data_IF_730463656929
#
_entry.id   IF_730463656929
#
_cell.length_a   1.000
_cell.length_b   1.000
_cell.length_c   1.000
_cell.angle_alpha   90.00
_cell.angle_beta   90.00
_cell.angle_gamma   90.00
#
_symmetry.space_group_name_H-M   'P 1'
#
loop_
_entity.id
_entity.type
_entity.pdbx_description
1 polymer ?
#
# COMPACT_ATOMS: atom_id res chain seq x y z
N UNK A 1 12.84 -25.35 10.95
CA UNK A 1 11.44 -25.14 11.07
C UNK A 1 11.06 -23.40 11.25
N UNK A 2 10.72 -23.27 9.59
CA UNK A 2 10.30 -22.10 9.30
C UNK A 2 8.64 -22.06 9.46
N UNK A 3 8.00 -21.70 10.11
CA UNK A 3 6.34 -21.40 10.13
C UNK A 3 6.27 -20.48 9.59
N UNK A 4 5.00 -20.08 8.91
CA UNK A 4 4.80 -18.96 8.29
C UNK A 4 3.35 -18.44 8.00
N UNK A 5 2.58 -17.61 8.50
CA UNK A 5 1.73 -16.90 8.85
C UNK A 5 1.14 -16.20 7.53
N UNK A 6 -0.01 -16.21 6.71
CA UNK A 6 -0.68 -15.04 6.26
C UNK A 6 -2.04 -14.31 6.79
N UNK A 7 -2.24 -13.16 7.00
CA UNK A 7 -3.13 -12.33 7.22
C UNK A 7 -3.57 -11.80 6.02
N UNK A 8 -4.42 -11.87 5.54
CA UNK A 8 -5.69 -10.66 4.77
C UNK A 8 -6.22 -9.89 5.76
N UNK A 9 -5.22 -8.87 5.68
CA UNK A 9 -5.56 -7.49 6.40
C UNK A 9 -6.49 -6.74 6.07
N UNK A 10 -6.85 -6.48 4.56
CA UNK A 10 -7.95 -6.16 4.18
C UNK A 10 -9.74 -6.71 4.47
N UNK A 11 -9.23 -7.97 4.68
CA UNK A 11 -10.72 -9.03 4.90
C UNK A 11 -10.94 -8.79 6.21
N UNK A 12 -10.24 -8.45 7.32
CA UNK A 12 -9.71 -8.21 8.74
C UNK A 12 -10.18 -7.22 9.05
N UNK A 13 -10.18 -6.20 8.57
CA UNK A 13 -10.31 -4.71 8.76
C UNK A 13 -11.76 -4.76 8.33
N UNK A 14 -12.63 -4.93 7.39
CA UNK A 14 -14.26 -4.83 7.20
C UNK A 14 -14.76 -4.99 7.67
N UNK A 15 -15.65 -4.31 8.49
CA UNK A 15 -16.16 -4.71 9.33
C UNK A 15 -18.13 -4.44 8.99
N UNK A 16 -18.27 -4.87 7.48
CA UNK A 16 -19.78 -5.32 6.81
C UNK A 16 -19.84 -6.49 7.21
N UNK A 17 -18.69 -7.61 7.53
CA UNK A 17 -19.30 -8.76 7.65
C UNK A 17 -19.98 -9.04 9.10
N UNK A 18 -21.00 -9.78 9.46
CA UNK A 18 -22.10 -9.79 10.86
C UNK A 18 -20.74 -10.56 11.68
N UNK A 19 -20.25 -10.08 12.44
CA UNK A 19 -19.19 -10.71 13.54
C UNK A 19 -20.12 -10.25 15.11
N UNK A 20 -19.36 -10.75 16.25
CA UNK A 20 -19.79 -10.71 17.31
C UNK A 20 -19.48 -9.34 17.54
N UNK A 21 -20.27 -8.48 17.79
CA UNK A 21 -20.24 -7.11 17.88
C UNK A 21 -20.53 -6.95 19.83
N UNK A 22 -19.12 -6.35 20.25
CA UNK A 22 -18.90 -6.01 21.70
C UNK A 22 -18.58 -4.46 21.88
N UNK A 23 -20.01 -3.84 22.50
CA UNK A 23 -19.56 -2.25 22.94
C UNK A 23 -18.77 -1.93 24.18
N UNK A 24 -17.80 -1.95 24.46
CA UNK A 24 -16.79 -2.04 25.46
C UNK A 24 -16.89 -0.37 26.45
N UNK A 25 -17.27 -0.78 27.65
CA UNK A 25 -16.96 0.29 28.44
C UNK A 25 -15.31 0.17 29.01
N UNK A 26 -14.72 1.00 28.93
CA UNK A 26 -13.16 1.58 29.31
C UNK A 26 -12.44 0.77 30.48
N UNK A 27 -12.06 -0.02 29.43
CA UNK A 27 -10.80 -0.76 30.02
C UNK A 27 -9.61 -0.41 30.74
N UNK A 28 -9.47 0.29 31.92
CA UNK A 28 -8.01 0.48 32.58
C UNK A 28 -7.15 -1.17 32.92
N UNK A 29 -5.81 -0.87 31.46
CA UNK A 29 -5.29 -1.98 31.81
C UNK A 29 -4.51 -2.01 33.05
N UNK A 30 -4.78 -3.28 33.50
CA UNK A 30 -3.86 -3.74 35.16
C UNK A 30 -3.63 -5.39 34.39
N UNK A 31 -2.18 -5.11 34.33
CA UNK A 31 -1.44 -6.47 34.35
C UNK A 31 -1.92 -7.40 35.27
N UNK A 32 -2.03 -8.68 34.90
CA UNK A 32 -1.89 -9.68 35.97
C UNK A 32 -0.83 -10.93 35.31
N UNK A 33 0.23 -11.13 35.96
CA UNK A 33 0.48 -12.49 35.63
C UNK A 33 0.50 -13.02 36.47
N UNK A 34 0.33 -14.81 35.91
CA UNK A 34 1.10 -15.55 36.35
C UNK A 34 0.28 -17.02 35.96
N UNK A 35 1.37 -17.81 35.60
CA UNK A 35 1.47 -19.39 35.94
C UNK A 35 0.50 -20.53 35.74
N UNK A 36 1.15 -21.60 34.69
CA UNK A 36 0.79 -23.06 34.71
C UNK A 36 -0.70 -23.29 34.78
N UNK A 37 -0.96 -24.05 34.11
CA UNK A 37 -2.15 -25.05 34.20
C UNK A 37 -3.63 -24.48 33.98
N UNK A 38 -3.97 -24.47 32.87
CA UNK A 38 -5.44 -24.36 32.31
C UNK A 38 -6.33 -23.40 32.92
N UNK A 39 -6.81 -22.69 32.00
CA UNK A 39 -7.84 -21.70 31.99
C UNK A 39 -8.52 -21.50 30.88
N UNK A 40 -9.49 -22.16 31.04
CA UNK A 40 -11.31 -21.48 30.42
C UNK A 40 -11.39 -20.35 30.54
N UNK A 41 -11.97 -19.39 29.62
CA UNK A 41 -12.90 -18.23 30.28
C UNK A 41 -14.08 -18.61 30.20
N UNK A 42 -15.00 -18.47 31.54
CA UNK A 42 -16.30 -18.51 31.16
C UNK A 42 -16.42 -17.64 32.21
N UNK A 43 -17.36 -16.42 31.81
CA UNK A 43 -18.34 -15.88 32.47
C UNK A 43 -19.77 -16.21 32.51
N UNK A 44 -20.29 -16.56 34.00
CA UNK A 44 -21.44 -16.50 34.25
C UNK A 44 -21.67 -16.98 35.93
N UNK A 45 -22.56 -16.07 36.43
CA UNK A 45 -22.64 -16.15 38.18
C UNK A 45 -23.00 -17.35 38.55
N UNK A 46 -22.61 -17.55 39.66
CA UNK A 46 -23.15 -18.35 40.85
C UNK A 46 -23.96 -19.57 40.47
N UNK A 47 -23.86 -21.10 41.56
CA UNK A 47 -23.94 -22.19 41.30
C UNK A 47 -23.67 -23.08 40.42
N UNK A 48 -22.84 -24.45 41.07
CA UNK A 48 -23.08 -25.74 40.22
C UNK A 48 -21.73 -25.91 39.69
N UNK A 49 -21.01 -26.85 40.20
CA UNK A 49 -20.15 -27.25 39.84
C UNK A 49 -20.58 -28.93 38.66
N UNK A 50 -20.37 -28.92 37.30
CA UNK A 50 -20.09 -30.40 36.69
C UNK A 50 -19.09 -30.25 36.10
N UNK A 51 -17.86 -31.38 36.07
CA UNK A 51 -17.18 -31.80 35.11
C UNK A 51 -18.03 -32.55 33.96
N UNK A 52 -17.36 -31.97 32.61
CA UNK A 52 -17.56 -32.96 31.45
C UNK A 52 -16.57 -32.96 30.86
N UNK A 53 -15.51 -34.27 29.91
CA UNK A 53 -14.94 -34.33 29.36
C UNK A 53 -15.51 -34.17 27.97
N UNK A 54 -15.29 -33.05 27.12
CA UNK A 54 -15.86 -32.97 25.86
C UNK A 54 -14.74 -33.18 25.20
N UNK A 55 -14.54 -33.33 23.96
CA UNK A 55 -13.75 -33.78 22.90
C UNK A 55 -12.88 -32.01 22.70
N UNK A 56 -11.56 -31.73 22.54
CA UNK A 56 -11.37 -30.77 22.05
C UNK A 56 -11.64 -30.00 20.84
N UNK A 57 -12.61 -29.30 21.12
CA UNK A 57 -12.93 -27.91 19.64
C UNK A 57 -12.44 -27.19 19.55
N UNK A 58 -11.58 -26.88 18.75
CA UNK A 58 -10.58 -25.73 18.35
C UNK A 58 -11.76 -24.35 18.47
N UNK A 59 -11.05 -24.10 19.64
CA UNK A 59 -11.56 -22.69 19.90
C UNK A 59 -10.84 -21.05 18.86
N UNK A 60 -11.91 -21.36 18.09
CA UNK A 60 -11.48 -19.75 17.50
C UNK A 60 -12.52 -18.77 17.87
N UNK A 61 -11.82 -17.67 18.27
CA UNK A 61 -12.80 -16.51 18.49
C UNK A 61 -12.03 -15.32 18.01
N UNK A 62 -13.50 -14.80 17.48
CA UNK A 62 -13.24 -13.36 16.54
C UNK A 62 -14.32 -11.86 17.37
N UNK A 63 -13.50 -11.49 17.98
CA UNK A 63 -14.40 -10.04 18.54
C UNK A 63 -14.06 -9.20 18.25
N UNK A 64 -15.21 -8.26 17.74
CA UNK A 64 -14.69 -6.62 17.49
C UNK A 64 -15.31 -6.11 18.48
N UNK A 65 -14.60 -5.12 18.74
CA UNK A 65 -14.44 -3.99 19.82
C UNK A 65 -14.73 -2.73 19.43
N UNK A 66 -16.02 -2.05 19.60
CA UNK A 66 -16.17 -0.37 19.36
C UNK A 66 -16.06 0.08 20.60
N UNK A 67 -15.12 1.55 20.32
CA UNK A 67 -15.73 2.59 21.36
C UNK A 67 -16.85 2.51 21.69
N UNK A 68 -17.74 3.37 22.24
CA UNK A 68 -19.11 3.98 22.44
C UNK A 68 -18.92 5.30 21.43
N UNK A 69 -19.84 5.70 20.86
CA UNK A 69 -19.96 6.43 19.86
C UNK A 69 -19.38 7.82 20.39
N UNK A 70 -18.31 8.12 19.61
CA UNK A 70 -18.17 9.69 19.68
C UNK A 70 -19.27 10.69 19.11
N UNK A 71 -19.28 11.85 19.49
CA UNK A 71 -20.41 12.56 19.24
C UNK A 71 -19.40 13.57 17.92
N UNK A 72 -18.49 13.06 17.18
CA UNK A 72 -18.05 13.52 16.33
C UNK A 72 -18.29 13.02 15.09
N UNK A 73 -19.24 14.32 14.60
CA UNK A 73 -19.88 14.75 12.99
C UNK A 73 -19.26 13.29 11.99
N UNK A 74 -20.34 12.86 11.53
CA UNK A 74 -20.80 11.98 10.18
C UNK A 74 -19.63 12.44 9.23
N UNK A 75 -18.77 12.06 8.54
CA UNK A 75 -17.89 12.54 7.44
C UNK A 75 -18.50 12.06 6.60
N UNK A 76 -19.62 12.52 5.63
CA UNK A 76 -19.53 11.94 4.41
C UNK A 76 -18.79 11.03 3.63
N UNK A 77 -18.76 9.81 3.36
CA UNK A 77 -18.35 9.05 2.91
C UNK A 77 -17.85 9.49 1.30
N UNK A 78 -18.99 10.27 0.48
CA UNK A 78 -18.36 10.95 -0.67
C UNK A 78 -17.75 12.20 -0.58
N UNK A 79 -17.08 12.69 0.50
CA UNK A 79 -15.58 13.88 0.93
C UNK A 79 -14.51 13.16 0.61
N UNK A 80 -14.21 12.01 0.25
CA UNK A 80 -13.14 11.12 0.13
C UNK A 80 -12.32 11.63 -1.80
N UNK A 81 -11.23 12.43 -1.95
CA UNK A 81 -10.79 13.02 -3.31
C UNK A 81 -10.19 11.92 -3.81
N UNK A 82 -10.36 11.81 -5.09
CA UNK A 82 -9.42 11.74 -5.84
C UNK A 82 -8.30 12.50 -6.80
N UNK A 83 -7.35 12.47 -6.77
CA UNK A 83 -6.53 13.74 -7.05
C UNK A 83 -5.55 13.45 -8.28
N UNK A 84 -5.74 13.26 -9.63
CA UNK A 84 -4.68 13.17 -10.75
C UNK A 84 -4.03 14.14 -11.03
N UNK A 85 -2.36 14.02 -10.73
CA UNK A 85 -0.95 14.00 -10.93
C UNK A 85 -0.77 13.90 -11.46
N UNK A 86 -0.34 14.75 -13.00
CA UNK A 86 -0.45 14.46 -14.12
C UNK A 86 0.89 15.03 -14.31
N UNK A 87 2.36 14.29 -14.86
CA UNK A 87 3.24 15.33 -15.84
C UNK A 87 2.50 15.58 -16.89
N UNK A 88 2.82 16.80 -17.38
CA UNK A 88 2.70 17.18 -18.74
C UNK A 88 4.09 17.72 -19.38
N UNK A 89 5.26 17.13 -18.61
CA UNK A 89 6.70 17.60 -19.22
C UNK A 89 6.64 17.04 -20.46
N UNK A 90 8.13 17.68 -21.20
CA UNK A 90 8.55 17.81 -22.60
C UNK A 90 8.77 15.92 -22.86
N UNK A 91 9.08 15.29 -21.82
CA UNK A 91 9.37 13.77 -22.14
C UNK A 91 8.41 13.26 -22.73
N UNK A 92 7.27 13.41 -21.94
CA UNK A 92 5.78 12.74 -22.07
C UNK A 92 5.64 12.76 -23.77
N UNK A 93 6.81 13.65 -24.49
CA UNK A 93 6.08 14.32 -25.83
C UNK A 93 6.20 12.82 -26.34
N UNK A 94 7.50 12.14 -26.19
CA UNK A 94 8.42 10.88 -27.54
C UNK A 94 7.14 10.15 -27.81
N UNK A 95 7.02 9.68 -28.75
CA UNK A 95 6.22 8.76 -29.82
C UNK A 95 7.19 7.42 -29.41
N UNK A 96 6.25 6.90 -28.77
CA UNK A 96 6.81 4.96 -29.10
C UNK A 96 6.48 4.34 -30.39
N UNK A 97 6.74 3.91 -31.23
CA UNK A 97 6.46 2.93 -32.11
C UNK A 97 5.38 1.80 -31.37
N UNK A 98 4.44 1.64 -31.36
CA UNK A 98 3.38 0.56 -31.84
C UNK A 98 3.61 -0.05 -32.24
N UNK A 99 4.63 -1.07 -32.63
CA UNK A 99 4.15 -2.33 -33.49
C UNK A 99 3.19 -3.33 -33.75
N UNK A 100 1.95 -2.58 -34.13
CA UNK A 100 1.18 -4.04 -33.97
C UNK A 100 0.00 -3.90 -35.53
N UNK A 101 -0.20 -4.43 -36.58
CA UNK A 101 -0.70 -4.21 -38.10
C UNK A 101 -1.69 -3.21 -38.28
N UNK A 102 -1.88 -2.34 -37.02
CA UNK A 102 -2.31 -0.93 -38.02
C UNK A 102 -1.75 0.04 -37.74
N UNK A 103 -0.60 0.90 -37.70
CA UNK A 103 -0.35 1.91 -37.36
C UNK A 103 -0.89 3.29 -37.27
N UNK A 104 -0.89 3.30 -35.83
CA UNK A 104 -1.21 4.47 -35.37
C UNK A 104 -0.20 5.47 -34.46
N UNK A 105 0.21 6.24 -35.29
CA UNK A 105 1.07 7.28 -35.03
C UNK A 105 0.01 8.06 -33.90
N UNK A 106 0.80 8.11 -32.56
CA UNK A 106 -0.03 9.03 -31.20
C UNK A 106 0.97 9.43 -30.63
N UNK A 107 0.96 10.76 -30.56
CA UNK A 107 1.51 11.12 -29.10
C UNK A 107 1.61 11.10 -28.07
N UNK A 108 2.28 10.64 -26.97
CA UNK A 108 2.11 9.70 -26.12
C UNK A 108 1.35 10.65 -25.29
N UNK A 109 1.47 12.31 -24.80
CA UNK A 109 0.05 13.16 -24.54
C UNK A 109 -1.31 13.02 -24.62
N UNK A 110 -1.42 12.31 -26.24
CA UNK A 110 -2.81 12.31 -26.82
C UNK A 110 -3.29 10.67 -25.84
N UNK A 111 -2.59 10.29 -25.57
CA UNK A 111 -2.71 8.90 -24.73
C UNK A 111 -3.22 8.50 -23.35
N UNK A 112 -2.03 9.88 -23.08
CA UNK A 112 -2.09 9.82 -21.61
C UNK A 112 -3.89 10.73 -21.44
N UNK A 113 -3.88 11.84 -22.24
CA UNK A 113 -5.47 12.84 -22.36
C UNK A 113 -6.56 11.56 -22.37
N UNK A 114 -6.52 10.96 -23.47
CA UNK A 114 -7.69 10.03 -23.72
C UNK A 114 -7.85 9.23 -22.92
N UNK A 115 -6.66 8.43 -21.83
CA UNK A 115 -6.83 7.29 -20.85
C UNK A 115 -7.76 8.74 -19.74
N UNK A 116 -7.13 9.48 -19.40
CA UNK A 116 -7.54 10.75 -18.52
C UNK A 116 -8.94 10.77 -18.97
N UNK A 117 -9.50 11.29 -19.95
CA UNK A 117 -11.37 10.84 -20.43
C UNK A 117 -11.88 9.93 -20.15
N UNK A 118 -11.29 8.80 -20.47
CA UNK A 118 -11.81 7.29 -20.00
C UNK A 118 -12.05 6.79 -18.76
N UNK A 119 -11.23 7.31 -17.98
CA UNK A 119 -11.11 7.24 -16.62
C UNK A 119 -11.96 8.61 -16.01
N UNK A 120 -12.33 9.15 -16.21
CA UNK A 120 -13.23 10.29 -15.48
C UNK A 120 -14.66 10.00 -16.06
N UNK A 121 -15.00 9.35 -17.18
CA UNK A 121 -15.71 8.54 -17.81
C UNK A 121 -16.52 7.76 -17.00
N UNK A 122 -15.56 7.17 -16.56
CA UNK A 122 -16.03 5.18 -15.84
C UNK A 122 -16.27 5.93 -14.33
N UNK A 123 -15.47 7.27 -13.84
CA UNK A 123 -15.52 7.61 -12.62
C UNK A 123 -16.79 8.21 -12.22
N UNK A 124 -17.45 9.12 -13.02
CA UNK A 124 -18.72 9.81 -13.48
C UNK A 124 -20.00 8.62 -13.43
N UNK A 125 -19.70 7.26 -14.04
CA UNK A 125 -20.75 6.50 -14.50
C UNK A 125 -20.69 5.68 -13.03
N UNK A 126 -19.98 5.42 -12.56
CA UNK A 126 -19.58 4.33 -11.39
C UNK A 126 -19.68 5.02 -9.94
N UNK A 127 -19.73 5.99 -9.55
CA UNK A 127 -19.51 7.08 -8.48
C UNK A 127 -19.56 8.49 -8.84
N UNK A 128 -20.96 9.24 -9.12
CA UNK A 128 -21.01 10.26 -9.52
C UNK A 128 -20.57 11.54 -8.68
N UNK A 129 -20.84 11.20 -7.48
CA UNK A 129 -20.74 11.74 -6.20
C UNK A 129 -18.72 11.73 -5.69
N UNK A 130 -17.87 10.99 -6.40
CA UNK A 130 -16.80 11.08 -6.13
C UNK A 130 -16.14 12.70 -6.46
N UNK A 131 -15.53 13.29 -5.46
CA UNK A 131 -14.74 14.32 -5.86
C UNK A 131 -13.31 13.98 -6.29
N UNK A 132 -13.14 15.04 -7.15
CA UNK A 132 -12.12 14.65 -8.42
C UNK A 132 -10.81 16.04 -8.80
N UNK A 133 -9.96 16.06 -8.39
CA UNK A 133 -9.52 17.49 -8.36
C UNK A 133 -7.98 16.64 -9.72
N UNK A 134 -7.96 17.79 -10.43
CA UNK A 134 -6.42 17.48 -11.36
C UNK A 134 -5.40 17.93 -10.48
N UNK A 135 -4.52 18.16 -10.69
CA UNK A 135 -2.88 19.14 -10.94
C UNK A 135 -2.13 18.62 -11.92
N UNK A 136 -1.71 19.17 -12.28
CA UNK A 136 -0.30 18.90 -13.32
C UNK A 136 1.02 19.48 -13.42
N UNK A 137 1.68 19.32 -13.91
CA UNK A 137 3.52 19.43 -13.34
C UNK A 137 4.36 19.59 -14.76
N UNK A 138 5.12 20.71 -14.66
CA UNK A 138 6.31 20.68 -15.80
C UNK A 138 6.68 21.10 -14.89
N UNK A 139 7.24 22.36 -15.56
CA UNK A 139 8.41 23.60 -14.86
C UNK A 139 7.70 24.20 -13.97
N UNK A 140 6.71 24.43 -13.40
CA UNK A 140 5.61 24.85 -12.86
C UNK A 140 4.53 23.54 -12.29
N UNK A 141 4.02 23.94 -10.96
CA UNK A 141 2.92 22.98 -10.96
C UNK A 141 1.63 23.55 -10.92
N UNK A 142 0.60 23.39 -11.38
CA UNK A 142 -0.73 23.55 -11.63
C UNK A 142 -1.75 22.93 -10.73
N UNK A 143 -2.74 23.93 -9.88
CA UNK A 143 -3.51 23.29 -9.18
C UNK A 143 -4.59 23.35 -10.00
N UNK A 144 -5.59 22.75 -10.55
CA UNK A 144 -6.87 23.08 -11.17
C UNK A 144 -8.04 22.69 -10.11
N UNK A 145 -7.93 21.74 -9.19
CA UNK A 145 -8.95 21.16 -8.37
C UNK A 145 -10.05 20.62 -9.60
N UNK A 146 -11.20 20.96 -9.38
CA UNK A 146 -12.38 20.24 -10.23
C UNK A 146 -12.33 21.16 -11.33
N UNK A 147 -11.39 22.14 -11.63
CA UNK A 147 -11.60 22.54 -12.75
C UNK A 147 -12.43 23.84 -13.27
N UNK A 148 -13.30 24.05 -11.64
CA UNK A 148 -14.20 25.27 -12.37
C UNK A 148 -13.75 26.25 -11.97
N UNK A 149 -13.08 26.43 -10.65
CA UNK A 149 -11.92 27.73 -9.95
C UNK A 149 -10.75 28.03 -10.91
N UNK A 150 -10.24 29.25 -10.57
CA UNK A 150 -8.93 29.61 -10.99
C UNK A 150 -7.79 29.05 -10.50
N UNK A 151 -7.39 28.13 -11.47
CA UNK A 151 -6.17 27.40 -11.37
C UNK A 151 -5.05 28.18 -10.48
N UNK A 152 -4.27 27.43 -9.84
CA UNK A 152 -3.13 27.91 -8.93
C UNK A 152 -1.86 27.26 -9.50
N UNK A 153 -1.00 28.42 -10.14
CA UNK A 153 0.10 28.20 -10.74
C UNK A 153 1.09 28.64 -8.88
N UNK A 154 2.41 27.33 -8.81
CA UNK A 154 3.66 27.63 -8.50
C UNK A 154 4.63 27.42 -9.14
N UNK A 155 5.65 28.37 -9.18
CA UNK A 155 6.84 28.25 -10.30
C UNK A 155 7.99 28.76 -9.24
N UNK A 156 9.16 29.15 -10.39
CA UNK A 156 10.35 29.15 -9.65
C UNK A 156 11.10 29.00 -7.65
N UNK A 157 10.79 29.61 -7.29
CA UNK A 157 11.00 29.84 -5.35
C UNK A 157 9.97 29.02 -5.07
N UNK A 158 8.68 28.93 -5.59
CA UNK A 158 7.65 28.26 -4.65
C UNK A 158 7.58 26.64 -4.77
N UNK A 159 8.49 26.35 -5.95
CA UNK A 159 8.92 24.94 -5.60
C UNK A 159 9.94 24.75 -5.07
N UNK A 160 10.90 25.29 -4.10
CA UNK A 160 11.73 24.68 -3.10
C UNK A 160 11.10 25.01 -1.79
N UNK A 161 9.83 25.70 -1.57
CA UNK A 161 9.83 26.06 -0.21
C UNK A 161 8.61 24.76 0.02
N UNK A 162 8.61 23.93 0.93
CA UNK A 162 8.29 23.16 1.63
C UNK A 162 6.88 23.44 2.36
N UNK A 163 6.72 24.71 3.29
CA UNK A 163 5.53 24.91 3.56
C UNK A 163 4.55 26.15 3.17
N UNK A 164 5.09 26.53 1.85
CA UNK A 164 4.59 27.12 1.07
C UNK A 164 3.45 25.71 0.33
N UNK A 165 4.01 25.23 -0.17
CA UNK A 165 3.73 24.27 -1.49
C UNK A 165 2.23 23.65 -0.02
N UNK A 166 2.53 23.11 0.70
CA UNK A 166 1.88 22.81 1.84
C UNK A 166 0.43 23.83 2.06
N UNK A 167 0.80 24.72 2.43
CA UNK A 167 0.05 25.72 3.03
C UNK A 167 -0.91 26.07 1.79
N UNK A 168 -0.66 26.12 0.67
CA UNK A 168 -1.46 26.52 -0.81
C UNK A 168 -1.89 24.88 -0.99
N UNK A 169 -1.70 23.97 -0.93
CA UNK A 169 -2.71 23.08 -1.37
C UNK A 169 -3.68 22.52 -0.56
N UNK A 170 -3.13 22.34 1.27
CA UNK A 170 -4.53 22.89 2.18
C UNK A 170 -5.79 23.64 2.15
N UNK A 171 -5.17 24.87 1.72
CA UNK A 171 -6.20 25.93 1.46
C UNK A 171 -6.79 26.09 0.45
N UNK A 172 -6.55 25.28 -1.20
CA UNK A 172 -7.19 25.06 -1.94
C UNK A 172 -8.84 24.40 -1.70
N UNK A 173 -9.78 25.52 -3.05
CA UNK A 173 -10.76 25.35 -2.76
C UNK A 173 -11.39 23.69 -3.02
N UNK A 174 -12.39 23.39 -2.18
CA UNK A 174 -13.13 21.85 -2.21
C UNK A 174 -13.50 21.39 -3.38
N UNK A 175 -12.44 20.35 -4.06
CA UNK A 175 -13.20 20.08 -5.50
C UNK A 175 -15.26 19.55 -5.53
N UNK A 176 -15.91 19.82 -6.22
CA UNK A 176 -17.20 19.32 -6.29
C UNK A 176 -17.06 18.14 -6.91
N UNK A 177 -18.34 16.90 -6.65
CA UNK A 177 -18.50 16.01 -7.50
C UNK A 177 -18.07 16.08 -8.48
N UNK A 178 -17.94 14.74 -9.40
CA UNK A 178 -17.40 14.41 -10.84
C UNK A 178 -18.54 15.02 -12.16
N UNK A 179 -19.84 14.60 -11.17
CA UNK A 179 -21.53 14.50 -11.96
C UNK A 179 -21.53 16.07 -12.29
N UNK A 180 -20.91 17.04 -11.72
CA UNK A 180 -21.41 18.22 -11.61
C UNK A 180 -20.03 19.39 -12.81
N UNK A 181 -18.90 18.78 -12.23
CA UNK A 181 -17.35 19.15 -12.96
C UNK A 181 -16.92 18.34 -13.98
N UNK A 182 -17.26 16.98 -14.62
CA UNK A 182 -16.68 16.61 -15.59
C UNK A 182 -16.14 17.76 -16.69
N UNK A 183 -17.29 18.05 -17.22
CA UNK A 183 -17.15 18.98 -18.37
C UNK A 183 -15.99 19.88 -18.37
N UNK A 184 -15.82 20.28 -16.94
CA UNK A 184 -14.45 21.55 -16.87
C UNK A 184 -13.37 20.53 -16.72
N UNK A 185 -13.31 19.91 -15.87
CA UNK A 185 -12.05 19.08 -15.85
C UNK A 185 -11.43 18.61 -17.14
N UNK A 186 -12.06 17.75 -18.01
CA UNK A 186 -11.63 17.71 -19.41
C UNK A 186 -10.83 18.92 -20.11
N UNK A 187 -11.17 19.66 -20.19
CA UNK A 187 -11.11 21.29 -20.90
C UNK A 187 -9.84 22.01 -20.84
N UNK A 188 -9.47 21.45 -19.45
CA UNK A 188 -8.01 21.66 -18.65
C UNK A 188 -6.93 20.67 -18.81
N UNK A 189 -6.87 19.76 -19.25
CA UNK A 189 -5.96 19.16 -19.98
C UNK A 189 -5.03 19.68 -21.18
N UNK A 190 -4.14 20.10 -20.94
CA UNK A 190 -3.21 20.85 -21.99
C UNK A 190 -2.28 20.61 -22.49
N UNK A 191 -1.82 20.96 -23.98
CA UNK A 191 -0.45 20.90 -24.60
C UNK A 191 0.46 20.67 -23.24
N UNK A 192 1.62 20.06 -23.96
CA UNK A 192 3.19 19.99 -22.60
C UNK A 192 4.32 20.61 -23.07
N UNK A 193 4.74 20.92 -22.32
CA UNK A 193 6.10 21.57 -22.36
C UNK A 193 6.81 21.56 -21.49
N UNK A 194 8.10 21.78 -21.37
CA UNK A 194 9.12 22.23 -19.76
C UNK A 194 9.79 20.68 -18.80
N UNK A 195 10.10 20.96 -17.75
CA UNK A 195 10.97 20.10 -16.92
C UNK A 195 9.97 19.80 -15.90
N UNK A 196 10.38 18.64 -15.36
CA UNK A 196 9.45 17.71 -14.57
C UNK A 196 9.61 17.88 -12.86
N UNK A 197 8.80 18.51 -12.38
CA UNK A 197 8.79 18.97 -11.37
C UNK A 197 7.99 18.05 -10.21
N UNK A 198 8.08 16.72 -10.25
CA UNK A 198 7.33 16.30 -9.40
C UNK A 198 7.25 15.77 -7.82
N UNK A 199 8.82 16.28 -7.17
CA UNK A 199 8.11 16.38 -5.77
C UNK A 199 7.52 17.21 -5.40
N UNK A 200 7.22 18.45 -5.80
CA UNK A 200 6.42 19.65 -5.47
C UNK A 200 5.28 19.37 -6.14
N UNK A 201 5.36 18.57 -6.85
CA UNK A 201 3.42 17.89 -7.47
C UNK A 201 2.60 17.39 -6.65
N UNK A 202 3.61 16.23 -6.32
CA UNK A 202 3.33 14.79 -5.17
C UNK A 202 2.74 15.88 -4.13
N UNK A 203 3.49 16.51 -3.31
CA UNK A 203 3.04 17.57 -2.21
C UNK A 203 2.39 18.09 -1.80
N UNK A 204 2.03 18.76 -3.24
CA UNK A 204 0.34 19.82 -3.56
C UNK A 204 -0.63 18.80 -3.12
N UNK A 205 -0.31 17.58 -4.51
CA UNK A 205 -1.49 16.88 -4.00
C UNK A 205 -1.78 16.22 -2.64
N UNK A 206 -0.95 15.61 -2.20
CA UNK A 206 -0.38 15.03 -0.67
C UNK A 206 -1.49 16.21 -0.05
N UNK A 207 -0.76 17.27 -0.07
CA UNK A 207 -1.06 18.66 1.23
C UNK A 207 -3.01 18.66 0.88
N UNK A 208 -3.21 18.31 -0.18
CA UNK A 208 -4.91 18.93 -0.70
C UNK A 208 -5.51 17.93 0.15
N UNK A 209 -4.90 16.30 -0.64
CA UNK A 209 -5.63 15.07 0.36
C UNK A 209 -5.93 14.97 1.61
N UNK A 210 -5.10 15.39 2.17
CA UNK A 210 -4.75 15.65 3.39
C UNK A 210 -5.95 15.73 4.34
N UNK A 211 -6.68 16.54 3.82
CA UNK A 211 -8.15 17.09 4.30
C UNK A 211 -9.51 15.74 4.64
N UNK A 212 -8.88 15.06 4.05
CA UNK A 212 -9.83 14.02 3.80
C UNK A 212 -9.64 12.54 3.77
N UNK A 213 -9.20 11.84 5.25
CA UNK A 213 -8.75 10.35 5.04
C UNK A 213 -9.37 9.84 3.96
N UNK A 214 -8.70 8.86 3.55
CA UNK A 214 -8.93 7.57 2.29
C UNK A 214 -9.01 8.00 1.00
N UNK A 215 -8.31 9.70 0.78
CA UNK A 215 -8.41 10.53 -0.70
C UNK A 215 -6.98 9.72 -1.03
N UNK A 216 -6.57 9.57 -2.20
CA UNK A 216 -6.22 8.96 -3.28
C UNK A 216 -5.58 10.14 -4.29
N UNK A 217 -4.14 9.83 -3.95
CA UNK A 217 -3.54 11.06 -5.63
C UNK A 217 -3.00 9.51 -5.94
N UNK A 218 -3.54 9.86 -7.27
CA UNK A 218 -2.72 9.14 -9.05
C UNK A 218 -1.60 9.74 -9.58
N UNK A 219 -0.47 9.21 -9.22
CA UNK A 219 0.77 10.32 -10.07
C UNK A 219 1.01 9.49 -11.05
N UNK A 220 0.96 9.98 -12.07
CA UNK A 220 1.20 9.62 -13.40
C UNK A 220 2.84 10.72 -13.94
N UNK A 221 3.60 9.67 -14.43
CA UNK A 221 4.76 10.36 -14.64
C UNK A 221 5.56 9.42 -15.66
N UNK A 222 6.24 9.78 -16.59
CA UNK A 222 7.42 9.41 -17.76
C UNK A 222 8.70 9.91 -17.53
N UNK A 223 9.03 10.58 -16.32
CA UNK A 223 10.30 11.63 -16.38
C UNK A 223 11.02 11.44 -14.76
N UNK A 224 12.06 11.60 -14.45
CA UNK A 224 13.12 11.78 -13.44
C UNK A 224 12.55 13.15 -13.04
N UNK A 225 12.50 13.34 -11.76
CA UNK A 225 12.43 14.42 -10.97
C UNK A 225 13.41 15.67 -11.38
N UNK A 226 13.77 16.74 -11.79
CA UNK A 226 14.58 17.69 -12.62
C UNK A 226 14.90 19.16 -12.15
N UNK A 227 14.05 19.31 -11.63
CA UNK A 227 13.13 20.57 -10.57
C UNK A 227 12.77 20.55 -9.17
N UNK A 228 13.28 21.41 -8.79
CA UNK A 228 11.93 21.47 -6.94
C UNK A 228 12.62 20.84 -6.03
N UNK A 229 11.76 20.30 -4.99
CA UNK A 229 11.93 19.41 -4.36
C UNK A 229 11.60 18.15 -4.57
N UNK A 230 12.84 17.10 -3.83
CA UNK A 230 12.76 15.77 -4.59
C UNK A 230 13.63 15.67 -5.79
N UNK A 231 14.33 16.40 -6.44
CA UNK A 231 14.84 16.54 -7.60
C UNK A 231 16.30 15.25 -7.70
N UNK A 232 16.06 14.22 -8.26
CA UNK A 232 16.72 13.16 -8.49
C UNK A 232 17.97 13.01 -9.91
N UNK A 233 18.50 14.38 -10.27
CA UNK A 233 19.41 14.66 -11.03
C UNK A 233 20.54 14.86 -9.81
N UNK A 234 22.09 14.11 -9.62
CA UNK A 234 22.73 14.66 -9.25
C UNK A 234 23.41 16.12 -9.99
N UNK A 235 23.56 16.81 -9.48
CA UNK A 235 24.47 17.53 -9.60
C UNK A 235 25.82 17.63 -8.80
N UNK A 236 27.12 17.48 -9.84
CA UNK A 236 28.41 17.37 -8.89
C UNK A 236 28.16 18.21 -8.34
N UNK A 237 27.89 18.70 -7.21
CA UNK A 237 28.36 19.99 -6.20
C UNK A 237 29.06 19.66 -4.82
N UNK A 238 30.18 20.21 -4.73
CA UNK A 238 31.03 19.68 -4.13
C UNK A 238 30.20 20.03 -2.09
N UNK A 239 28.68 19.99 -2.00
CA UNK A 239 27.83 20.00 -1.03
C UNK A 239 26.83 19.20 -1.19
N UNK A 240 26.57 17.76 -0.43
CA UNK A 240 25.49 17.22 -0.08
C UNK A 240 24.51 17.71 -0.11
N UNK A 241 23.79 18.26 -0.83
CA UNK A 241 22.15 18.97 -0.21
C UNK A 241 21.39 17.56 0.91
N UNK A 242 21.40 17.77 2.16
CA UNK A 242 20.85 16.84 3.25
C UNK A 242 19.73 16.62 3.10
N UNK A 243 18.75 17.03 1.89
CA UNK A 243 17.57 16.64 1.96
C UNK A 243 16.64 16.07 0.47
N UNK A 244 17.50 15.40 -0.02
CA UNK A 244 17.34 14.62 -1.45
C UNK A 244 16.59 13.19 -1.23
N UNK A 245 17.86 12.57 -0.61
CA UNK A 245 16.94 10.68 -0.49
C UNK A 245 16.04 11.02 0.46
N UNK A 246 15.67 11.66 1.10
CA UNK A 246 14.47 11.60 2.50
C UNK A 246 13.21 12.15 1.79
N UNK A 247 13.41 13.10 1.04
CA UNK A 247 11.94 13.74 0.68
C UNK A 247 10.43 12.62 0.19
N UNK A 248 11.00 11.93 -0.77
CA UNK A 248 9.61 11.13 -0.48
C UNK A 248 9.56 10.45 0.72
N UNK A 249 10.50 9.89 1.25
CA UNK A 249 10.38 9.19 2.48
C UNK A 249 9.05 9.35 4.06
N UNK A 250 10.19 11.55 3.65
CA UNK A 250 8.82 12.12 4.64
C UNK A 250 7.67 12.22 4.42
N UNK A 251 7.42 12.34 2.28
CA UNK A 251 5.75 12.66 1.88
C UNK A 251 5.23 11.45 2.64
N UNK A 252 5.77 10.40 1.97
CA UNK A 252 4.89 8.58 2.43
C UNK A 252 4.63 8.58 3.73
N UNK A 253 5.34 9.27 4.78
CA UNK A 253 4.96 9.48 5.96
C UNK A 253 4.04 10.14 6.01
N UNK A 254 3.67 11.35 5.90
CA UNK A 254 2.86 12.02 6.30
C UNK A 254 1.89 11.74 5.75
N UNK A 255 1.59 11.26 4.63
CA UNK A 255 0.49 10.83 4.06
C UNK A 255 -0.15 9.58 4.71
N UNK A 256 0.87 8.62 5.33
CA UNK A 256 -0.01 7.51 5.88
C UNK A 256 -0.75 8.03 7.49
N UNK A 257 0.08 9.05 8.14
CA UNK A 257 -0.41 9.56 9.35
C UNK A 257 -1.64 10.35 8.40
N UNK A 258 -2.08 11.44 7.31
CA UNK A 258 -3.17 12.07 7.17
C UNK A 258 -3.92 11.01 6.67
N UNK A 259 -3.43 9.51 6.48
CA UNK A 259 -4.94 8.41 5.27
C UNK A 259 -4.99 8.80 4.05
N UNK A 260 -3.76 9.45 3.83
CA UNK A 260 -3.66 9.67 2.19
C UNK A 260 -3.23 8.38 1.37
N UNK A 261 -3.48 7.56 0.12
CA UNK A 261 -3.00 6.67 -0.89
C UNK A 261 -2.41 7.31 -1.73
N UNK A 262 -0.84 7.03 -2.10
CA UNK A 262 -0.20 7.27 -3.09
C UNK A 262 -0.27 6.24 -4.10
N UNK A 263 -0.90 6.51 -5.60
CA UNK A 263 -0.59 5.47 -6.15
C UNK A 263 0.63 5.61 -7.49
N UNK A 264 1.21 5.18 -7.94
CA UNK A 264 2.28 5.90 -9.20
C UNK A 264 2.14 4.76 -10.42
N UNK A 265 2.23 5.56 -11.61
CA UNK A 265 2.08 5.54 -12.66
C UNK A 265 3.51 5.82 -13.11
N UNK A 266 3.88 4.61 -14.16
CA UNK A 266 5.28 5.31 -14.76
C UNK A 266 4.35 4.49 -16.24
N UNK A 267 5.79 4.84 -17.33
CA UNK A 267 5.41 4.04 -18.75
C UNK A 267 6.58 3.59 -19.08
N UNK A 268 6.09 2.21 -19.70
CA UNK A 268 6.82 1.28 -20.33
C UNK A 268 8.27 1.88 -20.72
N UNK A 269 9.41 1.49 -20.78
CA UNK A 269 10.36 2.12 -21.63
C UNK A 269 10.93 3.52 -20.91
N UNK A 270 10.60 3.87 -19.79
CA UNK A 270 11.37 5.27 -19.06
C UNK A 270 11.64 4.54 -18.00
N UNK A 271 12.52 5.65 -17.51
CA UNK A 271 13.49 5.73 -16.53
C UNK A 271 12.72 6.65 -15.04
N UNK A 272 11.95 6.82 -14.25
CA UNK A 272 11.20 7.29 -13.83
C UNK A 272 12.19 7.24 -12.16
N UNK A 273 12.95 6.28 -12.16
CA UNK A 273 13.46 6.15 -10.55
C UNK A 273 12.31 5.41 -9.71
N UNK A 274 11.64 4.56 -10.57
CA UNK A 274 10.66 4.06 -9.40
C UNK A 274 10.68 3.46 -7.84
N UNK A 275 12.31 3.00 -8.09
CA UNK A 275 12.90 2.58 -6.31
C UNK A 275 12.96 3.82 -5.70
N UNK A 276 12.84 5.01 -5.80
CA UNK A 276 12.75 6.20 -5.25
C UNK A 276 11.14 7.01 -5.25
N UNK A 277 10.21 6.86 -5.82
CA UNK A 277 8.71 7.08 -5.87
C UNK A 277 7.80 6.17 -5.91
N UNK A 278 8.28 4.71 -6.03
CA UNK A 278 7.43 3.56 -5.46
C UNK A 278 7.47 3.66 -3.83
N UNK A 279 8.41 3.93 -3.28
CA UNK A 279 8.53 3.89 -2.00
C UNK A 279 7.07 4.78 -1.73
N UNK A 280 6.45 5.81 -2.08
CA UNK A 280 5.07 5.94 -1.52
C UNK A 280 4.37 5.26 -1.96
N UNK A 281 4.28 4.38 -2.67
CA UNK A 281 3.18 3.17 -2.89
C UNK A 281 3.21 2.82 -2.08
N UNK A 282 4.08 1.66 -2.04
CA UNK A 282 4.50 0.79 -0.93
C UNK A 282 4.01 1.30 0.33
N UNK A 283 4.71 2.27 0.93
CA UNK A 283 4.32 3.02 2.75
C UNK A 283 3.02 3.33 2.53
N UNK A 284 2.26 3.86 1.82
CA UNK A 284 1.16 4.52 1.39
C UNK A 284 -0.06 3.08 0.87
N UNK A 285 0.30 2.02 1.25
CA UNK A 285 -0.53 0.94 0.32
C UNK A 285 -0.96 1.46 -0.76
N UNK A 286 -0.22 1.67 -1.74
CA UNK A 286 -0.99 2.28 -3.21
C UNK A 286 -0.67 1.08 -3.49
N UNK A 287 -0.62 1.69 -5.19
CA UNK A 287 -0.01 0.60 -5.88
C UNK A 287 0.94 1.50 -6.99
N UNK A 288 1.95 0.47 -7.59
CA UNK A 288 3.21 0.76 -8.27
C UNK A 288 2.84 0.26 -9.83
N UNK A 289 2.51 0.75 -11.06
CA UNK A 289 1.96 0.33 -12.02
C UNK A 289 2.78 0.59 -13.40
N UNK A 290 3.67 -0.08 -13.82
CA UNK A 290 4.42 0.26 -15.42
C UNK A 290 2.89 0.09 -16.55
N UNK A 291 2.66 1.16 -17.30
CA UNK A 291 1.62 1.09 -17.96
C UNK A 291 2.43 1.39 -19.23
N UNK A 292 1.30 1.12 -20.16
CA UNK A 292 1.52 1.79 -21.47
C UNK A 292 0.22 2.63 -22.30
N UNK A 293 0.22 3.41 -23.17
CA UNK A 293 -0.72 3.91 -23.56
C UNK A 293 -2.20 3.85 -23.41
N UNK A 294 -2.30 2.65 -24.41
CA UNK A 294 -3.42 1.67 -24.32
C UNK A 294 -4.27 1.16 -23.20
N UNK A 295 -3.29 0.79 -21.82
CA UNK A 295 -3.53 0.47 -20.88
C UNK A 295 -3.80 1.42 -19.71
N UNK A 296 -3.17 2.36 -19.33
CA UNK A 296 -3.44 4.01 -18.46
C UNK A 296 -4.60 3.67 -17.75
N UNK A 297 -5.68 3.83 -19.05
CA UNK A 297 -7.56 4.47 -18.11
C UNK A 297 -7.66 2.93 -17.36
N UNK A 298 -7.67 1.25 -17.70
CA UNK A 298 -8.02 0.91 -16.97
C UNK A 298 -7.22 0.48 -15.84
N UNK A 299 -5.79 1.36 -15.51
CA UNK A 299 -5.24 1.05 -14.22
C UNK A 299 -5.31 2.00 -13.40
N UNK A 300 -5.92 3.13 -13.99
CA UNK A 300 -6.64 4.48 -13.41
C UNK A 300 -7.58 3.88 -12.95
N UNK A 301 -8.55 3.09 -13.47
CA UNK A 301 -9.73 2.78 -13.02
C UNK A 301 -9.70 2.10 -11.78
N UNK A 302 -8.42 0.75 -12.07
CA UNK A 302 -8.54 -0.36 -11.11
C UNK A 302 -7.78 0.17 -9.78
N UNK A 303 -7.39 1.26 -10.05
CA UNK A 303 -6.80 2.34 -8.82
C UNK A 303 -8.18 3.29 -7.89
N UNK A 304 -8.62 3.92 -9.22
CA UNK A 304 -9.86 4.62 -8.48
C UNK A 304 -10.99 3.68 -7.62
N UNK A 305 -10.83 2.54 -8.36
CA UNK A 305 -11.52 1.83 -7.16
C UNK A 305 -11.07 0.83 -6.08
N UNK A 306 -10.09 0.91 -6.10
CA UNK A 306 -9.39 -0.17 -4.69
C UNK A 306 -9.55 1.13 -3.49
N UNK A 307 -10.85 1.37 -2.65
CA UNK A 307 -10.77 2.10 -1.75
C UNK A 307 -10.17 2.05 -0.23
N UNK A 308 -9.80 2.71 0.38
CA UNK A 308 -9.11 2.54 1.96
C UNK A 308 -10.05 1.86 2.59
N UNK A 309 -9.87 1.20 3.06
CA UNK A 309 -11.10 0.35 4.25
C UNK A 309 -10.72 0.58 5.47
N UNK A 310 -9.40 0.79 5.88
CA UNK A 310 -8.96 1.39 7.23
C UNK A 310 -8.33 2.24 6.81
N UNK A 311 -7.64 2.92 8.26
CA UNK A 311 -6.31 4.15 8.13
C UNK A 311 -5.84 3.86 9.38
N UNK A 312 -4.60 4.19 9.84
CA UNK A 312 -3.79 3.80 10.80
C UNK A 312 -3.80 2.57 11.59
N UNK A 313 -3.53 2.02 10.73
CA UNK A 313 -3.48 0.23 11.15
C UNK A 313 -2.35 -0.59 11.50
N UNK A 314 -2.73 -1.12 12.99
CA UNK A 314 -1.25 -1.64 13.67
C UNK A 314 -2.05 -3.02 14.22
N UNK A 315 -1.22 -4.04 13.13
CA UNK A 315 -1.17 -5.72 13.87
C UNK A 315 -0.46 -5.67 15.67
N UNK A 316 -0.70 -6.37 16.28
CA UNK A 316 0.29 -7.01 17.53
C UNK A 316 0.00 -8.40 17.20
N UNK A 317 0.79 -9.37 16.93
CA UNK A 317 0.79 -10.33 17.39
C UNK A 317 1.16 -11.07 18.60
N UNK A 318 0.40 -11.67 19.83
CA UNK A 318 1.13 -12.30 20.87
C UNK A 318 1.47 -13.83 20.64
N UNK A 319 2.37 -14.37 21.23
CA UNK A 319 2.56 -15.21 21.39
C UNK A 319 2.59 -16.19 23.16
N UNK A 320 1.62 -16.28 23.69
CA UNK A 320 1.58 -16.40 24.96
C UNK A 320 2.56 -17.65 25.76
N UNK A 321 3.20 -18.60 24.81
CA UNK A 321 3.86 -19.38 25.45
C UNK A 321 5.05 -19.00 25.54
N UNK A 322 5.59 -17.64 24.90
CA UNK A 322 6.66 -17.31 24.97
C UNK A 322 7.08 -16.35 25.96
N UNK A 323 8.57 -16.35 26.96
CA UNK A 323 8.71 -15.89 27.83
C UNK A 323 8.74 -13.73 27.52
N UNK A 324 9.01 -13.04 28.78
CA UNK A 324 8.56 -11.88 29.05
C UNK A 324 8.90 -10.83 27.62
N UNK A 325 10.14 -10.97 27.19
CA UNK A 325 10.69 -10.27 25.85
C UNK A 325 10.03 -10.70 24.35
N UNK A 326 9.77 -11.83 24.32
CA UNK A 326 9.45 -12.70 22.95
C UNK A 326 8.15 -12.78 22.81
N UNK A 327 7.35 -12.31 23.76
CA UNK A 327 6.14 -12.83 23.70
C UNK A 327 4.88 -12.16 22.91
N UNK A 328 5.58 -10.57 21.56
CA UNK A 328 4.82 -9.94 21.09
C UNK A 328 5.50 -9.63 19.95
N UNK A 329 5.13 -9.38 19.01
CA UNK A 329 5.39 -8.11 17.43
C UNK A 329 4.37 -8.11 17.12
N UNK A 330 5.18 -6.55 17.30
CA UNK A 330 4.08 -5.08 16.46
C UNK A 330 4.38 -4.91 15.08
N UNK A 331 3.46 -4.53 14.28
CA UNK A 331 4.06 -4.24 13.26
C UNK A 331 2.85 -3.14 12.79
N UNK A 332 3.35 -1.62 12.27
CA UNK A 332 2.99 -0.45 11.80
C UNK A 332 2.40 -0.78 10.27
N UNK A 333 0.98 -1.20 10.01
CA UNK A 333 0.53 -1.22 8.55
C UNK A 333 0.43 0.35 8.12
N UNK A 334 -0.14 0.67 8.31
CA UNK A 334 -0.76 1.65 7.82
C UNK A 334 -1.95 1.82 7.27
N UNK A 335 -2.28 2.40 5.66
CA UNK A 335 -3.54 2.31 5.26
C UNK A 335 -3.81 1.05 4.30
N UNK A 336 -4.68 0.86 4.90
CA UNK A 336 -5.15 -0.79 4.41
C UNK A 336 -6.51 -0.68 3.06
N UNK A 337 -6.20 -1.58 2.47
CA UNK A 337 -7.09 -1.45 1.13
C UNK A 337 -7.55 -3.39 1.28
N UNK A 338 -8.71 -3.21 -0.27
CA UNK A 338 -8.58 -4.53 0.22
C UNK A 338 -8.16 -5.95 0.25
N UNK A 339 -7.23 -5.58 -1.01
CA UNK A 339 -6.20 -6.49 -1.59
C UNK A 339 -5.21 -6.56 -0.42
N UNK A 340 -4.55 -5.92 0.24
CA UNK A 340 -3.67 -5.86 1.42
C UNK A 340 -3.68 -7.11 1.96
N UNK A 341 -2.49 -8.20 2.03
CA UNK A 341 -1.86 -9.67 2.91
C UNK A 341 -0.50 -9.81 3.24
N UNK A 342 -0.12 -9.38 4.55
CA UNK A 342 0.56 -10.11 5.10
C UNK A 342 1.45 -11.04 5.28
N UNK A 343 2.86 -11.38 5.64
CA UNK A 343 2.91 -12.51 6.17
C UNK A 343 3.88 -12.75 7.46
N UNK A 344 4.22 -13.84 7.96
CA UNK A 344 5.19 -13.62 9.40
C UNK A 344 5.33 -15.17 9.45
N UNK A 345 6.95 -14.79 9.51
CA UNK A 345 7.54 -16.05 9.63
C UNK A 345 7.86 -16.07 11.02
N UNK A 346 7.85 -17.37 11.80
CA UNK A 346 8.23 -17.39 13.36
C UNK A 346 8.60 -18.74 13.83
N UNK A 347 9.27 -19.37 14.20
CA UNK A 347 10.08 -20.76 14.85
C UNK A 347 9.41 -20.65 16.17
N UNK A 348 9.12 -22.04 16.35
CA UNK A 348 8.59 -22.70 17.95
C UNK A 348 9.96 -23.30 18.43
N UNK A 349 10.22 -22.93 19.79
CA UNK A 349 10.93 -23.87 20.80
C UNK A 349 10.85 -25.35 20.85
N UNK A 350 12.20 -26.11 20.69
CA UNK A 350 11.63 -27.46 20.75
C UNK A 350 10.56 -28.23 21.46
N UNK A 351 11.07 -27.69 22.80
CA UNK A 351 9.89 -27.85 23.92
C UNK A 351 8.59 -27.91 23.87
N UNK A 352 8.32 -26.89 22.16
CA UNK A 352 6.79 -27.03 22.70
C UNK A 352 6.20 -27.67 20.78
N UNK A 353 6.96 -28.44 20.42
CA UNK A 353 7.04 -28.87 18.64
C UNK A 353 5.80 -29.74 18.93
N UNK A 354 5.10 -30.69 19.78
CA UNK A 354 3.86 -31.12 19.95
C UNK A 354 2.84 -30.86 20.60
N UNK A 355 3.10 -29.25 21.12
CA UNK A 355 2.00 -28.87 21.87
C UNK A 355 0.74 -28.21 20.61
N UNK A 356 0.15 -27.73 21.47
CA UNK A 356 -1.15 -26.84 20.55
C UNK A 356 -0.89 -25.57 21.00
N UNK A 357 -0.39 -24.40 20.47
CA UNK A 357 0.36 -23.54 20.22
C UNK A 357 -0.86 -22.39 20.31
N UNK A 358 -1.05 -21.55 21.40
CA UNK A 358 -2.33 -20.08 21.43
C UNK A 358 -1.80 -19.10 20.32
N UNK A 359 -2.29 -18.59 19.50
CA UNK A 359 -1.81 -16.96 18.65
C UNK A 359 -2.85 -16.28 19.18
N UNK A 360 -2.38 -15.01 19.57
CA UNK A 360 -3.58 -13.88 19.32
C UNK A 360 -3.25 -13.06 18.63
N UNK A 361 -4.27 -12.55 17.74
CA UNK A 361 -3.72 -11.33 16.98
C UNK A 361 -4.66 -10.51 17.28
N UNK A 362 -4.11 -9.30 17.54
CA UNK A 362 -5.06 -7.54 17.82
C UNK A 362 -4.44 -6.83 16.57
N UNK A 363 -5.82 -6.36 15.96
CA UNK A 363 -5.74 -5.15 15.02
C UNK A 363 -6.26 -3.93 15.89
N UNK A 364 -5.67 -2.88 15.66
CA UNK A 364 -6.02 -1.87 16.18
C UNK A 364 -5.93 -0.82 14.77
N UNK A 365 -7.32 -0.38 14.15
CA UNK A 365 -7.44 0.73 13.33
C UNK A 365 -8.62 1.57 13.40
N UNK A 366 -8.60 2.44 12.40
CA UNK A 366 -9.35 3.52 12.22
C UNK A 366 -10.43 3.01 11.01
N UNK A 367 -11.82 3.16 11.39
CA UNK A 367 -12.77 3.05 9.75
C UNK A 367 -12.78 4.67 8.64
N UNK A 368 -13.43 4.11 7.93
CA UNK A 368 -13.57 5.45 6.78
C UNK A 368 -13.87 6.66 8.00
N UNK A 369 -14.98 6.46 8.37
CA UNK A 369 -16.16 7.50 9.00
C UNK A 369 -14.62 7.94 10.76
N UNK A 370 -14.31 7.32 11.06
CA UNK A 370 -12.90 7.93 11.82
C UNK A 370 -13.02 6.83 13.12
N UNK A 371 -13.80 6.51 13.25
CA UNK A 371 -14.13 5.47 14.16
C UNK A 371 -13.33 4.52 14.75
N UNK A 372 -12.22 4.47 15.52
CA UNK A 372 -10.98 3.33 16.44
C UNK A 372 -11.86 2.05 16.62
N UNK A 373 -11.30 0.95 15.87
CA UNK A 373 -11.68 -0.17 16.22
C UNK A 373 -10.86 -0.98 16.31
N UNK A 374 -10.95 -1.87 17.28
CA UNK A 374 -9.96 -3.13 18.00
C UNK A 374 -10.69 -4.45 17.69
N UNK A 375 -10.13 -5.18 16.62
CA UNK A 375 -10.59 -6.58 16.54
C UNK A 375 -9.63 -7.69 16.95
N UNK A 376 -9.66 -8.44 17.82
CA UNK A 376 -8.78 -9.77 18.23
C UNK A 376 -9.62 -11.02 18.14
N UNK A 377 -8.26 -11.91 17.31
CA UNK A 377 -8.87 -13.13 16.82
C UNK A 377 -7.74 -13.82 17.46
N UNK A 378 -8.58 -14.64 18.32
CA UNK A 378 -7.39 -16.27 18.98
C UNK A 378 -7.52 -17.03 18.17
N UNK A 379 -6.63 -17.79 17.51
CA UNK A 379 -6.38 -19.70 17.09
C UNK A 379 -5.26 -20.37 18.04
N UNK A 380 -5.85 -21.75 17.92
CA UNK A 380 -5.27 -22.57 18.61
C UNK A 380 -4.58 -23.26 17.24
N UNK A 381 -3.37 -23.81 17.43
CA UNK A 381 -2.60 -24.71 16.09
C UNK A 381 -1.66 -25.62 16.59
N UNK A 382 -1.86 -26.72 16.03
CA UNK A 382 -1.16 -27.71 16.14
C UNK A 382 0.27 -27.92 15.09
N UNK A 383 1.43 -27.73 16.02
CA UNK A 383 2.71 -27.29 15.35
C UNK A 383 3.26 -28.25 14.14
N UNK A 384 2.51 -29.34 14.08
CA UNK A 384 2.83 -30.31 13.42
C UNK A 384 1.98 -30.28 11.99
N UNK A 385 1.24 -28.90 11.56
CA UNK A 385 -0.31 -28.55 10.44
C UNK A 385 0.71 -28.43 9.27
N UNK A 386 -0.47 -28.99 8.39
CA UNK A 386 -0.51 -29.29 6.96
C UNK A 386 0.60 -28.11 6.50
N UNK A 387 1.59 -27.82 5.55
CA UNK A 387 2.38 -27.72 4.90
C UNK A 387 1.71 -26.78 3.65
N UNK A 388 1.23 -25.79 3.65
CA UNK A 388 1.10 -24.87 2.71
C UNK A 388 1.86 -24.16 1.64
N UNK A 389 1.73 -24.24 0.27
CA UNK A 389 2.79 -24.04 -0.24
C UNK A 389 2.29 -22.63 -0.76
N UNK A 390 1.04 -22.15 -0.92
CA UNK A 390 0.67 -20.95 -1.59
C UNK A 390 1.29 -20.70 -0.18
N UNK A 391 0.92 -20.54 0.70
CA UNK A 391 1.61 -19.13 1.77
C UNK A 391 2.96 -19.13 2.09
N UNK A 392 3.54 -20.25 2.30
CA UNK A 392 5.19 -20.05 1.67
C UNK A 392 5.80 -19.01 0.55
N UNK A 393 5.18 -19.36 -0.60
CA UNK A 393 5.18 -18.60 -1.92
C UNK A 393 5.23 -17.20 -1.77
N UNK A 394 3.65 -16.92 -0.99
CA UNK A 394 3.70 -15.49 -1.28
C UNK A 394 4.81 -14.79 0.11
N UNK A 395 5.05 -15.49 1.13
CA UNK A 395 5.73 -14.78 1.94
C UNK A 395 7.60 -14.89 1.13
N UNK A 396 7.70 -15.71 0.45
CA UNK A 396 9.15 -15.77 -0.45
C UNK A 396 8.99 -14.75 -0.82
N UNK A 397 7.95 -14.49 -2.00
CA UNK A 397 7.86 -13.32 -2.68
C UNK A 397 8.07 -12.12 -1.73
N UNK A 398 7.09 -11.93 -1.04
CA UNK A 398 7.38 -10.42 -0.15
C UNK A 398 8.84 -10.20 0.63
N UNK A 399 9.14 -11.46 1.12
CA UNK A 399 10.62 -11.55 1.52
C UNK A 399 11.47 -10.91 0.89
N UNK A 400 11.66 -11.62 -0.27
CA UNK A 400 12.99 -11.22 -1.46
C UNK A 400 12.58 -9.81 -1.95
N UNK A 401 11.20 -9.66 -2.27
CA UNK A 401 11.00 -7.73 -2.39
C UNK A 401 11.51 -6.96 -1.59
N UNK A 402 10.61 -7.41 -0.18
CA UNK A 402 11.50 -6.34 0.38
C UNK A 402 12.99 -6.15 0.82
N UNK A 403 14.03 -7.14 0.41
CA UNK A 403 15.37 -7.08 0.44
C UNK A 403 15.45 -6.95 -0.63
N UNK A 404 15.65 -6.82 -1.90
CA UNK A 404 15.81 -6.48 -3.05
C UNK A 404 15.55 -5.00 -3.31
N UNK A 405 14.31 -4.33 -2.64
CA UNK A 405 14.05 -2.97 -2.25
C UNK A 405 15.53 -2.30 -1.45
N UNK A 406 15.84 -3.07 -0.16
CA UNK A 406 16.88 -2.80 0.86
C UNK A 406 18.32 -2.61 0.02
N UNK A 407 18.50 -3.01 -1.34
CA UNK A 407 19.39 -3.61 -2.04
C UNK A 407 20.57 -4.42 -1.45
N UNK A 408 19.80 -5.62 -0.62
CA UNK A 408 20.22 -6.83 -0.15
C UNK A 408 20.00 -7.86 -1.08
N UNK A 409 19.96 -7.59 -2.50
CA UNK A 409 20.33 -8.64 -3.58
C UNK A 409 20.59 -10.44 -3.79
N UNK A 410 22.00 -10.52 -2.76
CA UNK A 410 22.45 -11.24 -2.44
C UNK A 410 21.22 -12.24 -1.45
N UNK A 411 20.99 -11.60 -0.55
CA UNK A 411 20.50 -12.30 0.47
C UNK A 411 19.07 -13.25 -0.18
N UNK A 412 18.27 -12.06 -0.90
CA UNK A 412 17.32 -12.39 -1.80
C UNK A 412 17.39 -13.29 -2.68
N UNK A 413 18.50 -13.50 -3.35
CA UNK A 413 19.08 -14.65 -4.11
C UNK A 413 18.81 -16.56 -3.62
N UNK A 414 19.77 -16.00 -1.81
CA UNK A 414 19.33 -17.27 -1.00
C UNK A 414 18.19 -17.52 -0.56
N UNK A 415 17.63 -16.40 -0.15
CA UNK A 415 15.93 -16.89 -0.06
C UNK A 415 15.14 -17.85 -0.89
N UNK A 416 15.68 -17.28 -1.76
CA UNK A 416 14.64 -17.84 -3.21
C UNK A 416 14.90 -19.33 -3.57
N UNK A 417 16.89 -19.34 -3.72
CA UNK A 417 17.68 -20.81 -3.84
C UNK A 417 16.64 -21.59 -2.70
N UNK A 418 16.74 -21.15 -1.10
CA UNK A 418 16.37 -22.14 -0.06
C UNK A 418 15.05 -22.94 -0.58
N UNK A 419 14.29 -22.06 -1.20
CA UNK A 419 12.45 -22.14 -1.10
C UNK A 419 12.25 -23.00 -2.15
N UNK A 420 13.29 -22.81 -3.39
CA UNK A 420 13.56 -23.64 -4.63
C UNK A 420 13.56 -25.08 -4.16
N UNK A 421 14.86 -24.79 -3.55
CA UNK A 421 15.34 -26.26 -3.03
C UNK A 421 14.46 -26.89 -2.30
N UNK A 422 13.58 -26.49 -1.10
CA UNK A 422 12.47 -27.09 -0.32
C UNK A 422 10.88 -27.67 -1.38
N UNK A 423 10.91 -26.45 -2.62
CA UNK A 423 9.78 -26.89 -3.31
C UNK A 423 10.64 -28.11 -4.64
N UNK A 424 11.10 -28.40 -4.42
CA UNK A 424 12.18 -29.79 -5.45
C UNK A 424 12.03 -30.97 -4.29
N UNK A 425 12.09 -30.49 -2.68
CA UNK A 425 12.07 -31.99 -1.57
C UNK A 425 10.68 -32.30 -1.66
N UNK A 426 9.98 -30.76 -1.68
CA UNK A 426 8.05 -31.49 -1.42
C UNK A 426 7.55 -32.02 -2.44
N UNK A 427 7.89 -32.10 -3.99
CA UNK A 427 7.48 -32.04 -5.23
C UNK A 427 7.67 -33.78 -5.23
N UNK A 428 9.07 -34.38 -4.99
CA UNK A 428 9.47 -35.67 -4.71
C UNK A 428 7.91 -36.22 -4.10
N UNK A 429 7.69 -36.27 -2.76
CA UNK A 429 6.59 -36.62 -1.86
C UNK A 429 5.15 -36.65 -2.07
N UNK A 430 5.00 -35.51 -2.71
CA UNK A 430 3.72 -34.87 -3.24
C UNK A 430 3.73 -34.40 -5.06
N UNK A 431 2.39 -35.05 -5.88
CA UNK A 431 2.47 -34.46 -6.93
C UNK A 431 1.81 -32.95 -6.69
N UNK A 432 2.40 -31.62 -7.15
CA UNK A 432 2.00 -30.56 -7.16
C UNK A 432 1.48 -30.28 -7.62
N UNK A 433 -0.41 -29.39 -7.38
CA UNK A 433 -1.65 -29.38 -8.26
C UNK A 433 -1.30 -27.56 -8.59
N UNK A 434 -2.54 -27.73 -9.64
CA UNK A 434 -2.21 -26.97 -10.80
C UNK A 434 -2.16 -25.20 -9.84
N UNK A 435 -2.87 -25.20 -8.86
CA UNK A 435 -2.74 -23.74 -8.35
C UNK A 435 -1.33 -23.16 -7.77
N UNK A 436 -0.68 -24.48 -7.73
CA UNK A 436 0.59 -24.16 -7.26
C UNK A 436 2.01 -24.02 -8.85
N UNK A 437 1.39 -24.04 -9.48
CA UNK A 437 1.95 -23.79 -10.87
C UNK A 437 1.82 -21.91 -11.05
N UNK A 438 1.06 -21.47 -10.50
CA UNK A 438 1.34 -20.04 -11.03
C UNK A 438 2.64 -19.65 -10.28
N UNK A 439 2.75 -19.94 -9.00
CA UNK A 439 4.03 -19.67 -8.51
C UNK A 439 4.97 -20.30 -8.57
N UNK A 440 5.24 -21.32 -9.69
CA UNK A 440 6.09 -21.38 -10.88
C UNK A 440 6.61 -20.49 -11.28
N UNK A 441 5.48 -19.91 -12.09
CA UNK A 441 5.91 -18.51 -13.14
C UNK A 441 6.67 -17.28 -12.39
N UNK A 442 5.87 -17.39 -11.10
CA UNK A 442 5.98 -15.99 -10.24
C UNK A 442 7.46 -16.15 -9.67
N UNK A 443 8.36 -17.27 -9.56
CA UNK A 443 9.71 -17.71 -9.14
C UNK A 443 10.42 -17.44 -10.36
N UNK A 444 10.09 -18.15 -10.99
CA UNK A 444 10.67 -17.63 -12.99
C UNK A 444 11.62 -16.20 -12.64
N UNK A 445 10.02 -15.77 -12.38
CA UNK A 445 10.05 -14.19 -13.36
C UNK A 445 11.06 -13.22 -12.04
N UNK A 446 11.06 -14.06 -11.07
CA UNK A 446 12.05 -13.18 -10.14
C UNK A 446 13.34 -13.49 -10.00
N UNK A 447 13.56 -14.58 -10.39
CA UNK A 447 15.13 -15.34 -11.15
C UNK A 447 15.69 -14.40 -11.52
N UNK A 448 14.77 -13.87 -12.30
CA UNK A 448 15.54 -13.22 -13.72
C UNK A 448 15.51 -12.15 -13.14
N UNK A 449 14.68 -11.43 -12.48
CA UNK A 449 14.93 -9.68 -11.98
C UNK A 449 16.04 -9.98 -11.05
N UNK A 450 15.99 -10.99 -10.06
CA UNK A 450 17.37 -11.33 -9.38
C UNK A 450 18.95 -10.96 -9.94
N UNK A 451 18.69 -11.83 -11.23
CA UNK A 451 19.95 -11.88 -12.05
C UNK A 451 20.12 -10.76 -13.06
N UNK A 452 19.34 -10.17 -12.90
CA UNK A 452 19.34 -8.53 -14.09
C UNK A 452 20.25 -7.66 -13.12
N UNK A 453 19.57 -7.37 -11.96
CA UNK A 453 19.88 -6.74 -10.83
C UNK A 453 21.67 -6.60 -10.72
N UNK A 454 21.75 -8.35 -10.60
CA UNK A 454 23.24 -8.82 -10.13
C UNK A 454 24.31 -8.35 -11.07
N UNK A 455 23.63 -8.50 -12.61
CA UNK A 455 24.72 -8.08 -13.67
C UNK A 455 24.68 -7.11 -14.29
N UNK A 456 23.74 -6.21 -13.86
CA UNK A 456 23.76 -4.51 -13.55
C UNK A 456 25.19 -3.72 -12.58
N UNK A 457 24.83 -4.41 -11.40
CA UNK A 457 25.93 -4.18 -10.62
C UNK A 457 27.33 -4.22 -10.92
N UNK A 458 27.18 -6.02 -11.40
CA UNK A 458 28.82 -6.54 -11.92
C UNK A 458 29.42 -5.84 -12.89
N UNK A 459 28.33 -5.29 -14.01
CA UNK A 459 28.75 -4.41 -14.87
C UNK A 459 29.66 -2.72 -14.61
N UNK A 460 28.97 -2.42 -13.70
CA UNK A 460 29.21 -1.15 -13.05
C UNK A 460 30.46 -1.04 -12.14
N UNK A 461 30.88 -2.29 -11.30
CA UNK A 461 32.04 -2.61 -10.84
C UNK A 461 33.09 -2.96 -11.98
N UNK A 462 32.71 -3.43 -12.83
CA UNK A 462 33.89 -3.65 -14.22
C UNK A 462 34.38 -2.27 -15.31
N UNK A 463 33.37 -1.48 -14.69
CA UNK A 463 33.65 -0.27 -16.10
C UNK A 463 34.44 1.23 -14.54
N UNK A 464 34.37 0.75 -13.38
CA UNK A 464 35.05 1.23 -12.48
C UNK A 464 36.71 1.10 -12.39
#
# INVERSE_FOLDING_TARGET
>A
NVNVVSLGVGKLVDISQGQRTHTCKQISFQGLFCFYHSIYFLFLPDSGMETFQKPVICVRSDDLYLPRQSEDDYQNLEDTLVIFCVDISGSMSVTTEVCGNFCCFGVFSQGMQDALYRALSSIKQQSPHRRVALVTFNDEVVIYGDGTSTPLTLRDWALVDYDHIWQKGVNYHIPHCIAETYHHLIQRVKEEHGATCLGPAALASVAMASRYPGSKVILCTDGKANIGLGEMEQAPSLTPSSFTPYFYTQLAIEAVEKGVIISVMSFEGTDCRLADIGKLADATGGRVNIVSTGTVAREIQSVSEDNVLATGVKATLYFPYEDENNHKLVKEIGNVTKGLEITFQFAVKPDFMESMLPFQLQLSFKTRDQHRITRIITEHRISASRLNMAVLGVHCAQLCASLTMEGQVQEAQRQLKAQQDLLQQVSKWRPIQKEESIYGNWMETMTTICEDITTESQVIIALV
#
